data_IF_005250170529
#
_entry.id   IF_005250170529
#
_cell.length_a   1.000
_cell.length_b   1.000
_cell.length_c   1.000
_cell.angle_alpha   90.00
_cell.angle_beta   90.00
_cell.angle_gamma   90.00
#
_symmetry.space_group_name_H-M   'P 1'
#
loop_
_entity.id
_entity.type
_entity.pdbx_description
1 polymer ?
#
# COMPACT_ATOMS: atom_id res chain seq x y z
N UNK A 1 6.74 13.60 8.85
CA UNK A 1 6.84 12.30 8.50
C UNK A 1 7.28 11.20 9.12
N UNK A 2 6.48 10.37 9.72
CA UNK A 2 6.98 9.02 10.28
C UNK A 2 7.53 8.32 9.33
N UNK A 3 8.44 7.48 9.31
CA UNK A 3 9.12 6.53 8.64
C UNK A 3 8.43 5.51 8.88
N UNK A 4 8.12 4.32 8.33
CA UNK A 4 7.22 3.55 8.21
C UNK A 4 8.48 1.97 8.54
N UNK A 5 9.56 2.65 8.28
CA UNK A 5 10.55 1.04 7.91
C UNK A 5 11.55 2.69 7.30
N UNK A 6 12.82 1.63 7.83
CA UNK A 6 14.10 2.38 7.48
C UNK A 6 15.47 1.40 7.56
N UNK A 7 16.17 1.85 6.82
CA UNK A 7 17.53 0.67 6.86
C UNK A 7 18.49 1.77 8.17
N UNK A 8 18.71 0.36 8.79
CA UNK A 8 19.58 1.01 9.91
C UNK A 8 21.62 0.26 9.71
N UNK A 9 21.37 0.49 10.63
CA UNK A 9 23.50 -0.40 10.41
C UNK A 9 23.02 -1.28 11.14
N UNK A 10 21.95 -2.24 12.44
CA UNK A 10 21.73 -3.64 12.90
C UNK A 10 20.92 -4.32 11.92
N UNK A 11 19.93 -3.64 11.15
CA UNK A 11 18.89 -4.17 10.46
C UNK A 11 18.02 -3.19 10.00
N UNK A 12 16.85 -3.82 9.87
CA UNK A 12 15.81 -2.57 9.02
C UNK A 12 14.75 -2.68 10.48
N UNK A 13 14.78 -1.11 10.83
CA UNK A 13 13.71 -1.09 11.94
C UNK A 13 12.35 -0.39 11.33
N UNK A 14 11.30 -0.92 11.98
CA UNK A 14 9.37 -1.05 11.47
C UNK A 14 9.09 -0.34 12.59
N UNK A 15 8.31 0.31 12.38
CA UNK A 15 6.71 0.78 13.08
C UNK A 15 6.02 -0.16 13.66
N UNK A 16 5.72 -0.59 14.62
CA UNK A 16 4.81 -1.82 14.90
C UNK A 16 3.13 -1.11 14.89
N UNK A 17 2.91 -1.13 13.76
CA UNK A 17 1.43 -0.81 13.25
C UNK A 17 0.41 -1.56 14.29
N UNK A 18 0.58 -3.11 14.57
CA UNK A 18 -0.27 -3.66 15.30
C UNK A 18 -0.73 -2.96 16.94
N UNK A 19 -0.03 -1.59 16.95
CA UNK A 19 0.19 -1.77 18.55
C UNK A 19 -0.80 -0.12 18.95
N UNK A 20 -0.24 0.51 17.19
CA UNK A 20 -1.42 1.60 16.87
C UNK A 20 -2.67 1.85 17.40
N UNK A 21 -3.20 2.80 17.92
CA UNK A 21 -2.87 3.86 18.17
C UNK A 21 -2.41 4.25 19.63
N UNK A 22 -2.16 2.86 19.99
CA UNK A 22 -2.55 3.22 21.53
C UNK A 22 -0.59 3.41 21.71
N UNK A 23 0.22 2.47 21.53
CA UNK A 23 1.60 2.36 21.72
C UNK A 23 2.33 2.93 20.46
N UNK A 24 3.47 3.40 20.41
CA UNK A 24 3.97 4.04 19.22
C UNK A 24 5.81 3.44 19.63
N UNK A 25 5.79 2.11 19.15
CA UNK A 25 7.02 1.38 19.15
C UNK A 25 6.99 0.25 17.63
N UNK A 26 8.72 0.32 17.91
CA UNK A 26 9.42 -0.14 16.89
C UNK A 26 9.81 -1.37 16.75
N UNK A 27 10.05 -2.02 16.04
CA UNK A 27 10.74 -3.48 15.96
C UNK A 27 11.66 -3.65 14.88
N UNK A 28 13.32 -3.92 15.92
CA UNK A 28 14.43 -3.99 14.72
C UNK A 28 14.72 -5.90 14.02
N UNK A 29 14.23 -5.42 13.25
CA UNK A 29 14.53 -6.99 12.45
C UNK A 29 16.06 -7.09 12.10
N UNK A 30 17.03 -8.23 12.53
CA UNK A 30 18.15 -8.33 12.29
C UNK A 30 18.45 -9.28 11.17
N UNK A 31 17.65 -9.91 10.95
CA UNK A 31 17.72 -11.36 9.91
C UNK A 31 16.74 -11.17 8.78
N UNK A 32 16.42 -11.64 7.86
CA UNK A 32 15.50 -11.81 6.55
C UNK A 32 14.29 -12.43 7.15
N UNK A 33 14.68 -13.78 8.05
CA UNK A 33 13.48 -14.33 8.90
C UNK A 33 12.32 -13.06 9.62
N UNK A 34 13.60 -12.45 10.50
CA UNK A 34 12.51 -11.46 11.16
C UNK A 34 11.51 -10.52 10.62
N UNK A 35 12.09 -10.22 9.37
CA UNK A 35 11.41 -9.32 7.99
C UNK A 35 10.47 -9.90 7.69
N UNK A 36 10.32 -11.33 7.41
CA UNK A 36 9.54 -12.10 6.86
C UNK A 36 8.60 -12.35 8.26
N UNK A 37 8.74 -12.26 9.38
CA UNK A 37 7.56 -12.38 10.50
C UNK A 37 7.23 -11.11 10.75
N UNK A 38 7.41 -9.92 10.45
CA UNK A 38 7.39 -8.33 10.53
C UNK A 38 5.95 -8.14 9.25
N UNK A 39 5.81 -8.88 8.01
CA UNK A 39 5.42 -9.02 7.07
C UNK A 39 3.85 -9.75 7.59
N UNK A 40 4.37 -11.04 7.77
CA UNK A 40 3.50 -12.31 8.46
C UNK A 40 2.26 -11.09 9.38
N UNK A 41 3.11 -10.99 10.45
CA UNK A 41 2.10 -10.54 11.62
C UNK A 41 1.61 -9.14 11.28
N UNK A 42 1.59 -8.58 10.62
CA UNK A 42 0.96 -7.42 9.96
C UNK A 42 1.50 -6.20 10.69
N UNK A 43 2.91 -6.27 11.61
CA UNK A 43 3.94 -4.75 12.25
C UNK A 43 3.78 -3.50 11.12
N UNK A 44 4.24 -4.68 9.84
CA UNK A 44 4.16 -3.57 8.56
C UNK A 44 3.20 -4.02 7.55
N UNK A 45 2.33 -3.22 6.93
CA UNK A 45 1.38 -3.54 5.66
C UNK A 45 1.21 -2.75 4.99
N UNK A 46 0.49 -2.90 3.85
CA UNK A 46 0.02 -1.90 2.69
C UNK A 46 0.82 -2.66 1.70
N UNK A 47 0.75 -1.97 0.40
CA UNK A 47 1.00 -3.25 -1.12
C UNK A 47 2.77 -2.25 -1.21
N UNK A 48 2.96 -1.17 -1.22
CA UNK A 48 4.13 -0.25 -1.41
C UNK A 48 5.01 -0.73 -0.10
N UNK A 49 5.03 -0.33 0.66
CA UNK A 49 5.76 -0.85 2.44
C UNK A 49 6.30 -2.26 2.57
N UNK A 50 5.36 -3.48 2.34
CA UNK A 50 5.81 -4.45 1.87
C UNK A 50 6.50 -4.77 0.87
N UNK A 51 6.56 -4.56 -0.25
CA UNK A 51 7.47 -4.64 -1.53
C UNK A 51 8.23 -4.10 -1.02
N UNK A 52 9.04 -2.80 -0.03
CA UNK A 52 10.14 -2.77 0.07
C UNK A 52 10.68 -3.37 1.29
N UNK A 53 9.70 -3.56 1.91
CA UNK A 53 10.05 -4.17 3.34
C UNK A 53 10.43 -5.98 2.75
N UNK A 54 10.33 -6.18 1.76
CA UNK A 54 10.64 -7.72 1.39
C UNK A 54 12.04 -7.35 0.60
N UNK A 55 12.30 -6.24 -0.31
CA UNK A 55 13.71 -5.84 -1.00
C UNK A 55 14.62 -5.49 0.44
N UNK A 56 14.16 -4.91 0.90
CA UNK A 56 15.71 -5.10 2.45
C UNK A 56 15.73 -6.52 2.98
N UNK A 57 14.35 -7.02 3.14
CA UNK A 57 14.83 -8.32 3.71
C UNK A 57 15.85 -9.56 2.92
N UNK A 58 15.40 -9.07 1.71
CA UNK A 58 16.22 -9.45 0.44
C UNK A 58 17.58 -9.12 0.47
N UNK A 59 18.01 -7.98 0.67
CA UNK A 59 19.02 -7.13 1.14
C UNK A 59 19.45 -7.40 2.16
N UNK A 60 19.22 -7.60 3.32
CA UNK A 60 19.88 -8.10 4.64
C UNK A 60 20.67 -9.81 4.81
N UNK A 61 19.76 -10.22 3.98
CA UNK A 61 19.72 -12.15 4.16
C UNK A 61 21.15 -12.25 3.31
N UNK A 62 21.16 -11.50 2.04
CA UNK A 62 22.37 -11.56 1.25
C UNK A 62 23.83 -10.91 2.14
N UNK A 63 24.18 -9.97 2.93
CA UNK A 63 24.19 -9.17 3.44
C UNK A 63 25.13 -10.01 4.93
N UNK A 64 24.51 -10.76 5.20
CA UNK A 64 24.22 -11.39 6.33
C UNK A 64 24.86 -13.14 5.96
N UNK A 65 25.24 -13.29 4.49
CA UNK A 65 25.49 -14.47 4.14
C UNK A 65 26.74 -14.66 3.93
N UNK A 66 27.50 -16.18 4.60
CA UNK A 66 29.09 -16.58 4.62
C UNK A 66 29.19 -17.55 3.61
N UNK A 67 28.20 -17.15 2.38
CA UNK A 67 28.67 -17.87 0.75
C UNK A 67 30.05 -17.29 0.93
N UNK A 68 30.68 -18.32 0.37
CA UNK A 68 32.59 -17.84 -0.04
C UNK A 68 32.41 -18.14 -2.07
N UNK A 69 31.47 -18.52 -2.35
CA UNK A 69 31.26 -18.88 -3.75
C UNK A 69 30.04 -17.66 -4.42
N UNK A 70 29.97 -17.31 -5.54
CA UNK A 70 28.59 -17.00 -6.15
C UNK A 70 27.43 -18.51 -6.37
N UNK A 71 28.22 -18.86 -6.61
CA UNK A 71 27.13 -20.54 -6.42
C UNK A 71 26.65 -20.23 -5.17
N UNK A 72 27.00 -20.48 -4.49
CA UNK A 72 26.78 -21.19 -2.88
C UNK A 72 25.61 -19.80 -2.65
N UNK A 73 26.12 -18.28 -2.65
CA UNK A 73 25.06 -16.99 -2.34
C UNK A 73 24.00 -17.55 -3.60
N UNK A 74 23.78 -17.85 -4.64
CA UNK A 74 23.05 -17.95 -5.12
C UNK A 74 21.56 -19.27 -4.61
N UNK A 75 22.34 -20.32 -4.12
CA UNK A 75 21.31 -21.15 -3.45
C UNK A 75 20.75 -20.21 -2.11
N UNK A 76 21.60 -19.80 -1.74
CA UNK A 76 21.03 -18.62 -0.55
C UNK A 76 20.14 -18.03 -0.84
N UNK A 77 20.26 -16.99 -1.58
CA UNK A 77 19.75 -15.97 -2.02
C UNK A 77 17.92 -16.62 -2.75
N UNK A 78 17.76 -17.79 -3.48
CA UNK A 78 16.66 -18.66 -3.47
C UNK A 78 15.81 -18.74 -2.30
N UNK A 79 16.76 -19.31 -1.48
CA UNK A 79 16.10 -19.35 0.08
C UNK A 79 15.50 -18.08 0.56
N UNK A 80 16.35 -17.50 0.60
CA UNK A 80 15.19 -15.58 0.88
C UNK A 80 14.30 -15.45 0.90
N UNK A 81 14.37 -15.40 -0.74
CA UNK A 81 13.03 -15.01 -1.66
C UNK A 81 12.11 -15.64 -1.49
N UNK A 82 12.54 -16.98 -1.69
CA UNK A 82 11.01 -18.03 -1.03
C UNK A 82 10.32 -17.64 0.12
N UNK A 83 11.29 -17.87 1.12
CA UNK A 83 10.65 -17.07 2.85
C UNK A 83 10.16 -16.12 2.74
N UNK A 84 10.59 -15.08 1.68
CA UNK A 84 9.69 -14.24 1.90
C UNK A 84 8.47 -13.81 0.88
N UNK A 85 8.48 -14.58 -0.16
CA UNK A 85 7.37 -14.67 -0.82
C UNK A 85 6.20 -15.70 -0.19
N UNK A 86 6.43 -16.57 0.46
CA UNK A 86 5.71 -17.24 1.46
C UNK A 86 4.57 -16.31 2.50
N UNK A 87 5.05 -15.15 2.85
CA UNK A 87 4.72 -14.72 4.01
C UNK A 87 3.15 -13.94 3.16
N UNK A 88 2.65 -13.50 2.07
CA UNK A 88 1.71 -12.77 1.62
C UNK A 88 1.55 -13.47 0.52
N UNK A 89 1.11 -14.37 -0.24
CA UNK A 89 0.87 -15.09 -1.29
C UNK A 89 -0.17 -14.17 -2.22
N UNK A 90 -0.85 -13.18 -1.96
CA UNK A 90 -1.68 -12.76 -2.84
C UNK A 90 -1.24 -11.07 -3.09
N UNK A 91 0.00 -10.67 -2.03
CA UNK A 91 0.19 -9.50 -2.15
C UNK A 91 1.23 -9.38 -3.89
N UNK A 92 0.67 -8.20 -4.46
CA UNK A 92 1.41 -8.16 -5.72
C UNK A 92 3.21 -7.80 -5.29
N UNK A 93 2.87 -6.45 -4.97
CA UNK A 93 4.07 -5.69 -4.69
C UNK A 93 5.37 -6.48 -4.37
N UNK A 94 4.75 -7.30 -3.24
CA UNK A 94 6.01 -8.16 -2.27
C UNK A 94 6.58 -8.99 -3.56
N UNK A 95 5.81 -9.70 -4.43
CA UNK A 95 6.66 -10.66 -5.68
C UNK A 95 7.06 -9.50 -6.49
N UNK A 96 6.69 -8.30 -7.30
CA UNK A 96 7.32 -7.83 -7.68
C UNK A 96 8.39 -7.15 -7.04
N UNK A 97 8.34 -6.93 -5.85
CA UNK A 97 10.27 -6.25 -5.29
C UNK A 97 10.94 -8.25 -5.67
N UNK A 98 10.41 -9.07 -4.55
CA UNK A 98 10.95 -9.94 -5.36
C UNK A 98 11.76 -10.06 -6.31
N UNK A 99 11.08 -9.91 -7.49
CA UNK A 99 11.21 -10.32 -9.11
C UNK A 99 12.47 -9.39 -9.37
N UNK A 100 11.98 -7.85 -8.87
CA UNK A 100 13.35 -7.07 -9.01
C UNK A 100 14.58 -7.01 -8.62
N UNK A 101 14.29 -7.34 -7.11
CA UNK A 101 15.94 -7.64 -6.81
C UNK A 101 16.55 -9.16 -7.90
N UNK A 102 15.85 -10.45 -8.19
CA UNK A 102 15.93 -11.11 -8.85
C UNK A 102 16.76 -10.71 -9.96
N UNK A 103 16.12 -9.73 -10.80
CA UNK A 103 16.83 -9.44 -11.90
C UNK A 103 18.31 -8.94 -11.42
N UNK A 104 18.35 -7.70 -10.43
CA UNK A 104 19.47 -7.22 -10.24
C UNK A 104 20.55 -7.91 -9.99
N UNK A 105 20.36 -9.13 -8.93
CA UNK A 105 20.90 -10.16 -8.56
C UNK A 105 22.19 -10.93 -9.65
N UNK A 106 20.77 -11.15 -10.76
CA UNK A 106 20.95 -11.71 -11.64
C UNK A 106 22.16 -10.99 -12.82
N UNK A 107 21.87 -9.88 -12.91
CA UNK A 107 22.54 -9.03 -13.43
C UNK A 107 23.98 -9.05 -13.05
N UNK A 108 24.03 -8.71 -11.91
CA UNK A 108 25.59 -8.61 -11.35
C UNK A 108 26.05 -10.30 -10.84
N UNK A 109 25.59 -10.76 -11.12
CA UNK A 109 26.02 -12.31 -11.06
C UNK A 109 26.50 -12.92 -11.95
N UNK A 110 26.25 -12.54 -12.95
CA UNK A 110 26.57 -12.50 -14.67
C UNK A 110 28.15 -12.10 -14.84
N UNK A 111 28.39 -11.15 -13.73
CA UNK A 111 29.92 -10.24 -14.30
C UNK A 111 30.88 -10.66 -13.95
N UNK A 112 32.21 -11.22 -14.63
CA UNK A 112 33.16 -11.56 -14.28
C UNK A 112 33.73 -11.09 -13.14
N UNK A 113 34.25 -12.06 -12.04
CA UNK A 113 35.11 -11.58 -10.74
C UNK A 113 34.56 -11.27 -10.10
N UNK A 114 32.93 -10.70 -10.45
CA UNK A 114 32.58 -10.58 -8.79
C UNK A 114 32.30 -10.76 -7.53
N UNK A 115 32.26 -10.30 -6.46
CA UNK A 115 32.34 -11.10 -5.05
C UNK A 115 30.90 -11.15 -4.57
N UNK A 116 30.60 -12.20 -3.79
CA UNK A 116 29.58 -11.91 -2.61
C UNK A 116 29.50 -10.88 -2.25
N UNK A 117 30.66 -10.46 -1.12
CA UNK A 117 30.06 -8.77 -0.53
C UNK A 117 29.88 -7.63 -1.77
N UNK A 118 29.99 -7.57 -3.09
CA UNK A 118 30.02 -7.03 -3.59
C UNK A 118 28.52 -6.96 -4.63
N UNK A 119 28.09 -7.87 -4.33
CA UNK A 119 26.22 -8.26 -4.66
C UNK A 119 25.63 -7.70 -3.59
N UNK A 120 26.30 -8.14 -2.35
CA UNK A 120 25.38 -7.64 -1.01
C UNK A 120 24.98 -6.20 -0.68
N UNK A 121 26.56 -5.84 -1.36
CA UNK A 121 26.71 -3.95 -1.42
C UNK A 121 25.74 -3.59 -2.03
N UNK A 122 25.83 -4.04 -3.43
CA UNK A 122 24.46 -3.44 -4.50
C UNK A 122 22.87 -3.85 -4.41
N UNK A 123 22.94 -4.86 -3.83
CA UNK A 123 21.77 -5.40 -3.51
C UNK A 123 21.36 -4.10 -2.17
N UNK A 124 22.15 -3.95 -1.09
CA UNK A 124 21.44 -2.76 -0.05
C UNK A 124 21.24 -1.65 -0.56
N UNK A 125 22.13 -1.06 -1.66
CA UNK A 125 21.87 0.21 -2.48
C UNK A 125 20.83 0.30 -3.25
N UNK A 126 20.21 -1.14 -3.89
CA UNK A 126 18.67 -1.37 -4.77
C UNK A 126 17.79 -1.40 -3.67
N UNK A 127 18.03 -1.80 -2.27
CA UNK A 127 16.82 -1.67 -1.91
C UNK A 127 16.43 -0.41 -1.24
N UNK A 128 17.49 0.30 -0.95
CA UNK A 128 17.90 2.16 -0.48
C UNK A 128 16.74 2.66 -1.81
N UNK A 129 17.49 2.49 -2.24
CA UNK A 129 16.48 3.09 -4.24
C UNK A 129 15.50 3.09 -4.22
N UNK A 130 15.22 1.59 -3.77
CA UNK A 130 13.40 1.63 -4.20
C UNK A 130 12.57 1.91 -2.84
N UNK A 131 13.58 2.42 -1.69
CA UNK A 131 12.41 2.95 -0.09
C UNK A 131 12.52 4.93 -0.91
N UNK A 132 13.86 5.20 -1.56
CA UNK A 132 13.58 6.61 -1.77
C UNK A 132 12.98 6.80 -2.70
N UNK A 133 12.37 5.70 -4.07
CA UNK A 133 11.85 5.93 -4.98
C UNK A 133 9.85 6.01 -4.77
N UNK A 134 9.85 5.09 -3.76
CA UNK A 134 8.65 4.98 -3.12
C UNK A 134 8.09 6.00 -2.57
N UNK A 135 9.34 7.06 -2.15
CA UNK A 135 9.12 8.38 -1.20
C UNK A 135 8.52 9.31 -2.70
N UNK A 136 9.65 9.07 -3.35
CA UNK A 136 9.17 9.98 -5.06
C UNK A 136 7.88 10.31 -5.46
N UNK A 137 7.86 8.89 -5.43
CA UNK A 137 6.37 8.34 -6.24
C UNK A 137 5.04 9.12 -5.58
N UNK A 138 5.05 8.50 -4.22
CA UNK A 138 4.21 9.26 -3.60
C UNK A 138 4.18 10.71 -3.09
N UNK A 139 5.02 11.52 -3.77
CA UNK A 139 4.97 13.00 -3.60
C UNK A 139 4.63 13.73 -4.59
N UNK A 140 4.68 12.60 -6.13
CA UNK A 140 4.67 13.39 -7.52
C UNK A 140 3.27 13.07 -7.63
N UNK A 141 2.78 11.79 -7.21
CA UNK A 141 0.98 11.60 -7.15
C UNK A 141 0.58 11.92 -6.29
N UNK A 142 0.76 12.81 -5.09
CA UNK A 142 0.24 13.75 -3.97
C UNK A 142 0.32 14.96 -5.29
N UNK A 143 1.37 15.60 -5.67
CA UNK A 143 1.22 17.12 -6.35
C UNK A 143 0.23 16.51 -7.27
N UNK A 144 -0.14 15.53 -8.49
CA UNK A 144 -0.64 15.12 -9.36
C UNK A 144 -2.14 15.52 -8.92
N UNK A 145 -2.50 14.66 -7.75
CA UNK A 145 -3.91 14.44 -6.94
C UNK A 145 -4.64 15.47 -6.64
N UNK A 146 -3.81 16.35 -5.97
CA UNK A 146 -4.00 17.56 -4.94
C UNK A 146 -4.89 18.75 -5.63
N UNK A 147 -5.06 19.11 -6.67
CA UNK A 147 -5.66 19.81 -7.80
C UNK A 147 -7.00 19.58 -7.74
N UNK A 148 -7.16 17.80 -7.53
CA UNK A 148 -8.78 17.41 -8.03
C UNK A 148 -9.53 17.55 -6.63
N UNK A 149 -8.90 17.63 -5.57
CA UNK A 149 -9.30 17.79 -3.59
C UNK A 149 -9.99 19.17 -3.73
N UNK A 150 -11.09 19.35 -3.35
CA UNK A 150 -11.96 20.83 -3.02
C UNK A 150 -10.82 21.43 -2.44
N UNK A 151 -10.99 22.91 -2.95
CA UNK A 151 -10.27 23.86 -1.80
C UNK A 151 -10.59 24.02 -0.55
N UNK A 152 -11.73 23.87 0.10
CA UNK A 152 -12.37 23.42 0.78
C UNK A 152 -13.26 22.81 1.47
N UNK A 153 -13.46 21.82 2.22
CA UNK A 153 -14.33 20.89 2.66
C UNK A 153 -14.26 19.85 3.18
N UNK A 154 -14.71 18.94 3.43
CA UNK A 154 -14.86 17.26 3.49
C UNK A 154 -13.63 16.42 2.19
N UNK A 155 -13.49 15.25 2.66
CA UNK A 155 -12.90 14.62 2.08
C UNK A 155 -13.00 13.44 2.92
N UNK A 156 -13.31 12.45 2.26
CA UNK A 156 -13.65 10.79 2.48
C UNK A 156 -12.72 9.98 2.27
N UNK A 157 -11.82 8.92 2.95
CA UNK A 157 -11.05 7.90 3.10
C UNK A 157 -11.53 6.45 3.16
N UNK A 158 -10.88 6.02 2.94
CA UNK A 158 -11.54 4.58 3.66
C UNK A 158 -10.32 3.73 3.54
N UNK A 159 -10.04 2.73 4.49
CA UNK A 159 -8.89 2.05 5.21
C UNK A 159 -7.63 3.10 5.22
N UNK A 160 -6.56 2.59 5.35
CA UNK A 160 -4.94 3.13 5.05
C UNK A 160 -4.36 3.02 3.92
N UNK A 161 -4.20 4.36 3.05
CA UNK A 161 -3.59 4.07 2.39
C UNK A 161 -2.10 5.55 2.66
N UNK A 162 -1.73 5.94 3.93
CA UNK A 162 -1.30 6.95 4.27
C UNK A 162 0.36 6.21 4.24
N UNK A 163 0.92 7.27 5.05
CA UNK A 163 2.57 7.05 5.29
C UNK A 163 2.97 5.16 5.88
N UNK A 164 1.80 4.96 6.60
CA UNK A 164 1.86 3.70 7.31
C UNK A 164 1.92 2.61 5.94
N UNK A 165 1.34 2.47 4.93
CA UNK A 165 0.96 1.89 3.87
C UNK A 165 2.01 1.78 3.05
N UNK A 166 3.18 2.95 2.94
CA UNK A 166 3.99 3.21 1.99
C UNK A 166 5.69 3.45 3.00
N UNK A 167 6.47 4.17 2.44
CA UNK A 167 8.01 4.32 2.87
C UNK A 167 7.66 5.50 3.62
N UNK A 168 6.64 6.42 3.57
CA UNK A 168 6.81 7.63 4.52
C UNK A 168 5.53 8.60 3.80
N UNK A 169 5.11 8.84 2.79
CA UNK A 169 4.51 9.76 2.56
C UNK A 169 2.72 9.80 1.84
N UNK A 170 2.43 8.42 1.40
CA UNK A 170 0.98 7.51 1.10
C UNK A 170 0.79 8.16 -0.15
N UNK A 171 -0.67 7.14 -0.43
CA UNK A 171 -0.62 7.35 -2.27
C UNK A 171 -2.31 8.45 -1.53
N UNK A 172 -2.87 7.79 -1.19
CA UNK A 172 -4.76 8.24 -0.94
C UNK A 172 -4.09 9.76 -0.08
N UNK A 173 -3.70 9.28 1.39
CA UNK A 173 -3.57 10.46 2.00
C UNK A 173 -2.02 10.86 1.66
N UNK A 174 -1.33 10.91 1.02
CA UNK A 174 -0.36 12.23 -0.03
C UNK A 174 -0.75 13.13 -1.00
N UNK A 175 -2.38 12.59 -1.31
CA UNK A 175 -2.62 13.61 -2.33
C UNK A 175 -3.56 14.75 -1.12
N UNK A 176 -4.11 14.13 -0.25
CA UNK A 176 -4.70 15.07 0.73
C UNK A 176 -3.33 15.95 1.49
N UNK A 177 -2.61 15.43 1.74
CA UNK A 177 -1.32 15.84 2.37
C UNK A 177 -0.69 16.91 1.19
N UNK A 178 -0.50 16.59 0.42
CA UNK A 178 -0.12 17.61 -1.16
C UNK A 178 -1.06 18.87 -0.97
N UNK A 179 -2.30 18.61 -1.18
CA UNK A 179 -3.47 19.61 -1.11
C UNK A 179 -3.46 20.67 0.43
N UNK A 180 -3.07 19.99 1.31
CA UNK A 180 -3.16 20.79 2.92
C UNK A 180 -1.73 21.88 2.70
N UNK A 181 -1.10 21.19 1.89
CA UNK A 181 0.70 21.64 1.96
C UNK A 181 -0.08 22.91 0.98
N UNK A 182 -0.52 22.92 -0.25
CA UNK A 182 -0.77 23.79 -0.97
C UNK A 182 -2.08 24.67 -0.25
N UNK A 183 -2.12 24.75 0.79
CA UNK A 183 -3.41 25.85 1.76
C UNK A 183 -4.84 25.59 1.72
N UNK A 184 -4.96 24.31 0.82
CA UNK A 184 -6.30 23.49 0.63
C UNK A 184 -7.07 23.53 2.43
N UNK A 185 -8.22 23.80 3.19
CA UNK A 185 -8.69 23.80 3.81
C UNK A 185 -9.46 22.21 4.47
N UNK A 186 -9.29 21.53 4.08
CA UNK A 186 -9.50 19.71 3.92
C UNK A 186 -9.75 19.51 5.54
N UNK A 187 -11.08 18.85 5.63
CA UNK A 187 -11.32 18.56 6.96
C UNK A 187 -11.61 16.77 6.16
N UNK A 188 -10.73 15.77 7.15
CA UNK A 188 -10.80 14.45 6.32
C UNK A 188 -11.76 13.26 7.38
N UNK A 189 -13.05 13.10 6.58
CA UNK A 189 -13.77 11.75 7.17
C UNK A 189 -13.08 10.02 6.99
N UNK A 190 -12.49 9.74 8.28
CA UNK A 190 -11.92 8.38 7.82
C UNK A 190 -13.00 7.18 7.96
N UNK A 191 -12.97 6.68 7.32
CA UNK A 191 -14.42 5.39 7.90
C UNK A 191 -13.28 4.70 8.61
N UNK A 192 -14.20 3.87 9.43
CA UNK A 192 -13.22 3.09 10.67
C UNK A 192 -12.67 1.96 9.76
N UNK A 193 -13.21 1.31 9.14
CA UNK A 193 -12.76 0.38 7.71
C UNK A 193 -12.97 -0.83 8.24
N UNK A 194 -13.81 -1.66 9.03
CA UNK A 194 -13.73 -2.74 9.68
C UNK A 194 -13.94 -3.88 8.25
N UNK A 195 -13.24 -5.38 9.00
CA UNK A 195 -12.69 -5.60 10.46
C UNK A 195 -12.12 -5.07 11.11
N UNK A 196 -10.61 -5.03 10.27
CA UNK A 196 -9.16 -4.60 11.00
C UNK A 196 -9.22 -3.31 11.58
N UNK A 197 -9.88 -2.60 11.77
CA UNK A 197 -10.08 -0.59 11.55
C UNK A 197 -8.95 0.33 11.43
N UNK A 198 -8.51 -0.33 10.45
CA UNK A 198 -7.44 0.37 9.15
C UNK A 198 -7.66 2.23 9.63
N UNK A 199 -8.99 2.90 9.14
CA UNK A 199 -9.06 3.67 9.10
C UNK A 199 -9.15 4.55 10.61
N UNK A 200 -9.58 4.19 11.32
CA UNK A 200 -9.76 4.64 13.16
C UNK A 200 -8.54 4.45 13.62
N UNK A 201 -7.69 3.07 13.78
CA UNK A 201 -6.82 3.17 14.48
C UNK A 201 -5.03 3.58 13.43
N UNK A 202 -5.39 3.67 12.48
CA UNK A 202 -4.24 4.28 11.44
C UNK A 202 -4.31 5.52 10.76
N UNK A 203 -5.31 5.52 9.93
CA UNK A 203 -5.66 6.66 9.30
C UNK A 203 -5.77 7.94 10.67
N UNK A 204 -6.71 8.04 11.13
CA UNK A 204 -6.72 9.05 12.01
C UNK A 204 -5.38 9.23 12.64
N UNK A 205 -4.75 8.47 13.23
CA UNK A 205 -3.90 8.28 14.17
C UNK A 205 -2.69 9.40 12.88
N UNK A 206 -2.28 9.08 11.77
CA UNK A 206 -0.93 9.33 11.27
C UNK A 206 -1.67 11.00 10.38
N UNK A 207 -2.88 10.88 10.59
CA UNK A 207 -3.70 12.17 10.13
C UNK A 207 -3.63 13.66 11.22
N UNK A 208 -4.09 12.73 12.70
CA UNK A 208 -3.55 14.01 13.48
C UNK A 208 -2.69 13.73 13.89
N UNK A 209 -1.34 13.10 13.84
CA UNK A 209 0.05 13.63 13.80
C UNK A 209 0.66 14.51 12.86
N UNK A 210 0.26 14.51 11.66
CA UNK A 210 0.02 15.82 10.55
C UNK A 210 -0.52 16.58 10.81
N UNK A 211 -1.10 17.40 11.78
CA UNK A 211 -2.21 18.51 12.20
C UNK A 211 -3.80 18.58 11.54
N UNK A 212 -3.40 17.44 10.83
CA UNK A 212 -4.89 17.50 10.02
C UNK A 212 -6.21 17.22 10.41
N UNK A 213 -7.17 18.28 10.57
CA UNK A 213 -8.52 17.93 10.66
C UNK A 213 -9.16 16.65 10.52
N UNK A 214 -9.58 15.96 11.46
CA UNK A 214 -10.05 14.36 10.94
C UNK A 214 -11.37 13.86 12.03
N UNK A 215 -12.26 13.68 11.11
CA UNK A 215 -12.92 12.76 12.18
C UNK A 215 -13.33 11.05 11.15
N UNK A 216 -13.73 10.54 12.51
CA UNK A 216 -13.77 9.21 12.23
C UNK A 216 -14.99 8.65 12.19
N UNK A 217 -15.43 7.81 11.37
CA UNK A 217 -16.70 7.21 11.31
C UNK A 217 -16.99 5.87 11.35
N UNK A 218 -17.83 5.10 11.82
CA UNK A 218 -18.66 3.78 11.19
C UNK A 218 -19.18 3.66 9.76
N UNK A 219 -18.29 2.68 8.76
CA UNK A 219 -18.45 2.20 7.69
C UNK A 219 -19.63 2.37 6.61
N UNK A 220 -20.78 2.19 8.12
CA UNK A 220 -22.08 3.14 7.45
C UNK A 220 -22.81 3.95 7.21
N UNK A 221 -21.78 5.25 7.74
CA UNK A 221 -22.28 6.59 8.20
C UNK A 221 -22.17 7.59 7.01
N UNK A 222 -21.40 6.99 6.07
CA UNK A 222 -20.56 7.96 4.74
C UNK A 222 -21.81 8.66 4.29
N UNK A 223 -23.11 7.52 3.68
CA UNK A 223 -24.07 8.39 3.28
C UNK A 223 -24.82 9.39 3.49
N UNK A 224 -25.29 9.21 4.99
CA UNK A 224 -25.58 10.13 6.05
C UNK A 224 -24.93 11.74 5.42
N UNK A 225 -23.27 11.71 5.37
CA UNK A 225 -22.57 12.77 5.76
C UNK A 225 -22.62 13.49 4.22
N UNK A 226 -22.84 12.52 3.37
CA UNK A 226 -22.38 13.01 1.62
C UNK A 226 -24.21 13.79 1.53
N UNK A 227 -25.29 12.92 1.97
CA UNK A 227 -26.31 13.96 1.61
C UNK A 227 -26.54 14.86 2.66
N UNK A 228 -25.79 15.36 3.33
CA UNK A 228 -25.46 16.71 4.38
C UNK A 228 -24.75 17.44 3.63
N UNK A 229 -23.99 17.45 3.06
CA UNK A 229 -23.26 18.04 2.00
C UNK A 229 -21.37 18.33 2.54
N UNK A 230 -21.42 17.45 3.04
CA UNK A 230 -19.89 17.95 4.26
C UNK A 230 -19.00 16.74 3.75
N UNK A 231 -19.07 16.55 2.58
CA UNK A 231 -18.22 14.97 1.82
C UNK A 231 -18.60 15.85 0.60
N UNK A 232 -17.39 15.95 0.26
CA UNK A 232 -17.45 16.38 -1.49
C UNK A 232 -16.24 15.88 -2.32
N UNK A 233 -15.65 15.21 -1.63
CA UNK A 233 -14.59 13.97 -2.54
C UNK A 233 -14.56 13.08 -1.90
N UNK A 234 -13.76 11.76 -2.74
CA UNK A 234 -13.70 11.16 -2.01
C UNK A 234 -12.27 10.38 -2.64
N UNK A 235 -11.41 9.90 -1.76
CA UNK A 235 -9.76 9.59 -2.06
C UNK A 235 -9.43 8.53 -1.26
N UNK A 236 -9.02 7.36 -2.38
CA UNK A 236 -8.88 5.67 -1.62
C UNK A 236 -7.75 5.83 -1.85
N UNK A 237 -7.08 4.49 -2.00
CA UNK A 237 -5.92 3.62 -2.06
C UNK A 237 -6.64 2.38 -2.98
N UNK A 238 -5.81 1.99 -4.01
CA UNK A 238 -5.74 0.34 -4.22
C UNK A 238 -4.93 -0.49 -4.02
N UNK A 239 -5.54 -1.58 -3.85
CA UNK A 239 -4.37 -3.19 -3.49
C UNK A 239 -3.93 -3.63 -5.04
N UNK A 240 -4.71 -3.48 -6.02
CA UNK A 240 -4.97 -3.93 -7.08
C UNK A 240 -5.83 -3.24 -8.07
N UNK A 241 -5.06 -2.85 -9.52
CA UNK A 241 -6.07 -1.57 -10.85
C UNK A 241 -5.84 -2.61 -12.11
N UNK A 242 -6.77 -3.99 -12.64
CA UNK A 242 -6.67 -4.22 -13.83
C UNK A 242 -6.71 -3.57 -15.39
N UNK A 243 -6.64 -4.05 -16.11
CA UNK A 243 -6.29 -3.36 -17.73
C UNK A 243 -7.69 -2.09 -17.97
N UNK A 244 -8.89 -2.89 -17.54
CA UNK A 244 -9.84 -1.69 -17.55
C UNK A 244 -10.01 -0.85 -16.69
N UNK A 245 -9.24 -0.80 -15.87
CA UNK A 245 -9.74 0.17 -14.37
C UNK A 245 -10.63 0.05 -13.36
N UNK A 246 -11.01 -0.94 -13.32
CA UNK A 246 -11.20 -1.94 -12.52
C UNK A 246 -10.47 -1.68 -11.33
N UNK A 247 -10.50 -1.24 -9.69
CA UNK A 247 -9.98 -1.57 -8.84
C UNK A 247 -10.49 -2.52 -7.64
N UNK A 248 -9.85 -3.26 -6.93
CA UNK A 248 -9.46 -4.04 -6.03
C UNK A 248 -8.82 -3.25 -4.80
N UNK A 249 -9.89 -2.88 -3.28
CA UNK A 249 -9.14 -2.57 -2.58
C UNK A 249 -9.54 -2.91 -1.16
N UNK A 250 -9.87 -2.27 -0.17
CA UNK A 250 -10.02 -2.51 1.11
C UNK A 250 -11.18 -3.18 1.02
N UNK A 251 -12.37 -4.29 1.34
CA UNK A 251 -13.71 -4.62 1.58
C UNK A 251 -14.57 -3.28 2.31
N UNK A 252 -15.48 -2.76 1.53
CA UNK A 252 -15.72 -1.30 1.79
C UNK A 252 -15.61 -0.21 0.46
N UNK A 253 -15.05 -0.27 0.26
CA UNK A 253 -14.29 0.59 -1.43
C UNK A 253 -15.83 0.56 -2.08
N UNK A 254 -16.07 -0.17 -2.53
CA UNK A 254 -17.04 -0.54 -3.83
C UNK A 254 -18.45 0.37 -2.83
N UNK A 255 -18.54 0.02 -1.80
CA UNK A 255 -19.79 0.40 -1.21
C UNK A 255 -19.38 2.16 -1.15
N UNK A 256 -18.17 2.55 -0.79
CA UNK A 256 -18.00 4.06 -0.29
C UNK A 256 -18.35 4.86 -2.25
N UNK A 257 -17.64 3.59 -3.18
CA UNK A 257 -18.14 4.49 -4.50
C UNK A 257 -19.57 4.45 -4.92
N UNK A 258 -20.05 3.43 -4.69
CA UNK A 258 -21.24 3.97 -4.83
C UNK A 258 -22.28 4.84 -4.18
N UNK A 259 -22.13 5.27 -3.26
CA UNK A 259 -22.49 5.92 -2.38
C UNK A 259 -22.14 7.20 -2.82
N UNK A 260 -20.78 7.07 -3.34
CA UNK A 260 -20.43 8.98 -4.11
C UNK A 260 -21.04 9.23 -5.29
N UNK A 261 -21.03 8.05 -6.01
CA UNK A 261 -21.82 8.48 -7.32
C UNK A 261 -22.98 8.59 -7.39
N UNK A 262 -24.17 7.94 -6.04
CA UNK A 262 -25.22 8.54 -5.86
C UNK A 262 -25.76 10.20 -5.65
N UNK A 263 -24.12 10.37 -4.77
CA UNK A 263 -24.56 11.86 -4.32
C UNK A 263 -23.72 13.10 -5.41
N UNK A 264 -23.06 11.87 -6.28
CA UNK A 264 -22.61 13.00 -7.72
C UNK A 264 -21.34 13.19 -7.17
N UNK A 265 -21.09 13.12 -6.23
CA UNK A 265 -19.12 13.34 -5.31
C UNK A 265 -18.02 12.17 -6.27
N UNK A 266 -17.19 13.16 -6.67
CA UNK A 266 -16.14 12.46 -7.19
C UNK A 266 -15.33 11.62 -6.52
N UNK A 267 -14.93 10.36 -7.13
CA UNK A 267 -14.33 9.21 -6.11
C UNK A 267 -13.37 8.85 -6.72
N UNK A 268 -11.57 9.34 -6.40
CA UNK A 268 -10.98 9.07 -6.77
C UNK A 268 -9.91 7.56 -6.17
N UNK A 269 -8.75 7.33 -7.04
CA UNK A 269 -7.84 6.24 -6.83
C UNK A 269 -6.46 6.64 -6.86
N UNK A 270 -5.93 6.67 -5.66
CA UNK A 270 -4.44 6.79 -5.69
C UNK A 270 -3.31 6.10 -5.49
N UNK A 271 -2.66 5.29 -6.64
CA UNK A 271 -1.41 3.87 -6.50
C UNK A 271 -0.63 4.10 -7.42
N UNK A 272 0.49 4.36 -6.67
CA UNK A 272 1.07 3.70 -7.90
C UNK A 272 1.70 3.00 -8.94
N UNK A 273 2.01 3.19 -9.96
CA UNK A 273 2.01 2.18 -11.25
C UNK A 273 2.01 0.94 -10.90
N UNK A 274 3.03 0.79 -9.81
CA UNK A 274 3.43 -0.91 -9.42
C UNK A 274 2.22 -1.46 -9.57
N UNK A 275 1.26 -0.81 -9.15
CA UNK A 275 0.03 -1.48 -8.53
C UNK A 275 -0.95 -1.67 -9.18
N UNK A 276 -0.99 -1.09 -10.89
CA UNK A 276 -1.33 -1.85 -12.16
C UNK A 276 -1.05 -2.69 -12.45
N UNK A 277 -2.11 -4.00 -12.79
CA UNK A 277 -1.66 -4.89 -13.29
C UNK A 277 -2.08 -5.16 -15.00
N UNK A 278 -1.82 -5.12 -15.46
CA UNK A 278 -2.42 -4.71 -17.19
C UNK A 278 -2.08 -6.67 -17.54
N UNK A 279 -1.97 -7.54 -17.18
CA UNK A 279 -2.15 -8.69 -17.38
C UNK A 279 -3.30 -9.15 -17.12
N UNK A 280 -4.12 -8.64 -15.95
CA UNK A 280 -5.64 -9.28 -15.85
C UNK A 280 -6.07 -8.24 -15.98
N UNK A 281 -7.26 -8.70 -17.38
CA UNK A 281 -8.46 -7.53 -18.14
C UNK A 281 -9.25 -7.14 -17.63
N UNK A 282 -10.18 -7.77 -16.61
CA UNK A 282 -10.99 -7.29 -15.74
C UNK A 282 -10.68 -7.60 -14.25
N UNK A 283 -11.50 -6.63 -13.55
CA UNK A 283 -11.95 -6.80 -11.69
C UNK A 283 -11.95 -8.29 -11.85
N UNK A 284 -12.45 -9.23 -11.87
CA UNK A 284 -13.41 -10.31 -12.21
C UNK A 284 -12.20 -11.92 -12.64
N UNK A 285 -11.05 -10.77 -12.96
CA UNK A 285 -9.96 -11.96 -12.30
C UNK A 285 -8.99 -11.44 -11.49
N UNK A 286 -9.08 -10.57 -10.33
CA UNK A 286 -8.21 -10.29 -9.00
C UNK A 286 -9.19 -11.60 -8.46
N UNK A 287 -7.77 -12.20 -7.62
CA UNK A 287 -8.39 -12.85 -6.59
C UNK A 287 -8.66 -12.08 -5.55
N UNK A 288 -9.37 -12.64 -4.58
CA UNK A 288 -9.74 -12.14 -3.00
C UNK A 288 -9.92 -13.09 -2.50
N UNK A 289 -8.80 -12.11 -1.32
CA UNK A 289 -8.28 -13.03 0.14
C UNK A 289 -9.56 -13.07 1.14
N UNK A 290 -9.27 -14.31 1.44
CA UNK A 290 -10.25 -14.55 2.51
C UNK A 290 -9.17 -14.57 3.81
N UNK A 291 -10.17 -13.62 4.70
CA UNK A 291 -9.23 -13.56 5.86
C UNK A 291 -9.70 -14.27 7.28
N UNK A 292 -9.03 -14.41 8.19
CA UNK A 292 -9.41 -15.08 9.43
C UNK A 292 -11.01 -14.77 10.40
N UNK A 293 -11.95 -15.64 10.49
CA UNK A 293 -13.17 -15.27 10.55
C UNK A 293 -13.21 -14.53 12.34
N UNK A 294 -11.92 -14.84 13.01
CA UNK A 294 -11.81 -14.04 14.32
C UNK A 294 -11.74 -12.32 14.12
N UNK A 295 -10.90 -11.83 13.32
CA UNK A 295 -11.61 -10.47 12.85
C UNK A 295 -12.71 -9.95 12.67
N UNK A 296 -13.56 -10.77 12.24
CA UNK A 296 -15.08 -10.19 12.72
C UNK A 296 -15.82 -10.44 13.71
N UNK A 297 -15.14 -11.62 14.42
CA UNK A 297 -16.04 -12.30 15.29
C UNK A 297 -15.39 -12.23 16.77
N UNK A 298 -14.30 -10.97 16.64
CA UNK A 298 -13.47 -10.11 17.76
C UNK A 298 -13.49 -9.26 17.56
N UNK A 299 -13.38 -8.15 18.56
CA UNK A 299 -12.32 -7.14 18.79
C UNK A 299 -11.55 -6.41 20.37
N UNK A 300 -10.66 -6.54 20.29
CA UNK A 300 -9.86 -6.41 21.32
C UNK A 300 -10.22 -7.38 22.41
N UNK A 301 -9.49 -8.70 21.66
CA UNK A 301 -10.08 -9.93 22.72
C UNK A 301 -10.92 -10.42 22.75
N UNK A 302 -12.70 -9.74 22.74
CA UNK A 302 -13.73 -9.44 23.09
C UNK A 302 -14.56 -10.40 21.68
N UNK A 303 -15.21 -11.38 21.95
CA UNK A 303 -16.31 -11.75 21.08
C UNK A 303 -17.31 -10.80 21.29
N UNK A 304 -18.06 -10.92 19.61
CA UNK A 304 -18.90 -9.99 19.75
C UNK A 304 -19.97 -10.78 19.12
N UNK A 305 -19.90 -11.77 18.43
CA UNK A 305 -21.01 -12.78 17.58
C UNK A 305 -21.29 -14.08 18.38
N UNK A 306 -22.49 -14.42 18.46
CA UNK A 306 -22.82 -16.13 18.67
C UNK A 306 -21.98 -16.57 18.55
N UNK A 307 -21.37 -17.83 19.25
CA UNK A 307 -20.77 -19.31 18.79
C UNK A 307 -21.55 -19.86 17.77
N UNK A 308 -20.37 -20.51 16.68
CA UNK A 308 -20.94 -20.85 15.53
C UNK A 308 -21.82 -20.39 14.36
N UNK A 309 -21.93 -18.81 15.04
CA UNK A 309 -22.50 -18.34 13.59
C UNK A 309 -22.06 -18.49 12.27
N UNK A 310 -22.14 -18.34 10.97
CA UNK A 310 -21.19 -18.53 9.86
C UNK A 310 -20.84 -17.07 9.70
N UNK A 311 -19.78 -16.97 9.18
CA UNK A 311 -18.73 -15.52 8.82
C UNK A 311 -18.40 -15.31 7.13
N UNK A 312 -18.65 -14.39 6.47
CA UNK A 312 -17.79 -14.25 5.47
C UNK A 312 -16.91 -12.62 5.88
N UNK A 313 -16.07 -12.75 5.59
CA UNK A 313 -14.12 -12.13 5.70
C UNK A 313 -13.44 -11.78 4.59
N UNK A 314 -14.04 -11.49 3.55
CA UNK A 314 -13.32 -10.96 1.97
C UNK A 314 -12.61 -10.06 2.53
N UNK A 315 -10.92 -9.62 2.03
CA UNK A 315 -10.17 -8.84 2.90
C UNK A 315 -10.09 -7.27 1.99
N UNK A 316 -10.58 -7.84 0.21
CA UNK A 316 -10.91 -6.47 -0.71
C UNK A 316 -12.70 -6.66 -1.19
N UNK A 317 -12.90 -5.63 -1.72
CA UNK A 317 -13.88 -5.70 -3.27
C UNK A 317 -13.69 -5.02 -4.45
N UNK A 318 -14.19 -5.49 -5.42
CA UNK A 318 -13.56 -4.99 -6.58
C UNK A 318 -15.11 -3.39 -7.06
N UNK A 319 -14.15 -2.73 -7.27
CA UNK A 319 -14.74 -1.45 -7.68
C UNK A 319 -15.08 -1.43 -9.08
N UNK A 320 -15.84 -1.63 -9.89
CA UNK A 320 -15.97 -1.12 -11.29
C UNK A 320 -15.65 0.40 -11.78
N UNK A 321 -14.49 0.31 -12.74
CA UNK A 321 -14.50 1.40 -13.23
C UNK A 321 -15.02 2.37 -13.90
N UNK A 322 -16.91 2.23 -13.86
CA UNK A 322 -17.70 3.51 -14.19
C UNK A 322 -18.13 4.22 -12.65
N UNK A 323 -17.27 3.64 -11.61
CA UNK A 323 -17.39 4.51 -10.43
C UNK A 323 -16.54 5.25 -9.84
N UNK A 324 -14.76 5.20 -10.89
CA UNK A 324 -14.25 5.66 -10.55
C UNK A 324 -14.15 7.38 -11.47
N UNK A 325 -13.86 8.45 -10.82
CA UNK A 325 -13.34 9.69 -11.43
C UNK A 325 -11.99 9.75 -12.17
N UNK A 326 -11.25 9.43 -11.73
CA UNK A 326 -9.92 9.43 -11.90
C UNK A 326 -9.16 8.47 -11.20
N UNK A 327 -7.88 7.62 -12.13
CA UNK A 327 -6.82 7.16 -11.11
C UNK A 327 -5.45 8.64 -11.08
N UNK A 328 -5.04 8.02 -9.86
CA UNK A 328 -4.09 9.29 -9.43
C UNK A 328 -2.97 8.31 -9.90
N UNK A 329 -1.17 8.92 -10.55
CA UNK A 329 -0.42 7.83 -10.17
C UNK A 329 0.90 9.25 -10.18
N UNK A 330 2.11 8.30 -10.10
CA UNK A 330 3.36 9.06 -10.14
C UNK A 330 3.28 9.52 -11.86
N UNK A 331 2.89 9.07 -12.75
CA UNK A 331 2.95 9.42 -13.76
C UNK A 331 1.87 10.06 -14.62
N UNK A 332 0.75 10.32 -14.06
CA UNK A 332 0.13 10.97 -14.22
C UNK A 332 -1.72 11.15 -13.47
N UNK A 333 -2.40 11.55 -14.50
CA UNK A 333 -4.07 11.23 -13.61
C UNK A 333 -4.37 10.98 -15.08
N UNK A 334 -5.28 9.45 -14.59
CA UNK A 334 -5.69 9.36 -15.97
C UNK A 334 -7.23 9.26 -15.80
N UNK A 335 -7.70 9.02 -16.51
CA UNK A 335 -9.84 8.90 -16.77
C UNK A 335 -10.00 7.89 -17.91
N UNK A 336 -11.62 7.60 -17.57
CA UNK A 336 -11.64 6.90 -18.48
C UNK A 336 -12.02 6.95 -19.98
N UNK A 337 -11.96 6.82 -21.04
CA UNK A 337 -11.94 5.27 -20.88
C UNK A 337 -10.48 4.60 -20.86
N UNK A 338 -10.65 3.84 -19.02
CA UNK A 338 -9.14 3.59 -18.51
C UNK A 338 -8.35 2.90 -19.41
N UNK A 339 -8.78 1.60 -20.18
CA UNK A 339 -8.21 0.65 -21.32
C UNK A 339 -7.00 1.52 -21.83
N UNK A 340 -7.67 2.66 -22.74
CA UNK A 340 -7.21 3.58 -23.41
C UNK A 340 -6.14 4.33 -22.93
N UNK A 341 -6.42 4.91 -21.45
CA UNK A 341 -5.47 5.76 -20.95
C UNK A 341 -4.26 5.09 -20.34
N UNK A 342 -4.91 3.88 -19.90
CA UNK A 342 -2.92 2.80 -19.31
C UNK A 342 -2.49 2.99 -20.33
N UNK A 343 -2.80 2.34 -21.61
CA UNK A 343 -2.25 1.50 -22.75
C UNK A 343 -1.13 3.01 -23.12
N UNK A 344 -1.81 4.28 -23.61
CA UNK A 344 -1.02 5.40 -23.61
C UNK A 344 0.15 5.59 -23.12
N UNK A 345 -0.08 5.73 -21.78
CA UNK A 345 0.39 6.15 -20.65
C UNK A 345 1.99 5.03 -20.20
N UNK A 346 1.48 3.56 -20.44
CA UNK A 346 2.20 2.44 -20.87
C UNK A 346 3.55 2.69 -21.82
N UNK A 347 2.97 3.07 -22.93
CA UNK A 347 4.18 2.95 -24.20
C UNK A 347 4.42 4.94 -24.50
N UNK A 348 3.86 5.65 -23.61
CA UNK A 348 5.17 7.23 -23.56
C UNK A 348 6.18 6.77 -22.91
N UNK A 349 6.13 5.95 -21.97
CA UNK A 349 7.58 5.82 -20.99
C UNK A 349 8.40 4.97 -21.62
N UNK A 350 8.01 3.38 -22.24
CA UNK A 350 8.90 2.79 -23.18
C UNK A 350 9.56 3.38 -24.25
N UNK A 351 9.27 4.53 -24.62
CA UNK A 351 10.01 5.27 -26.09
C UNK A 351 10.93 6.35 -25.21
N UNK A 352 10.73 6.55 -23.89
CA UNK A 352 11.69 7.52 -23.41
C UNK A 352 12.51 6.58 -22.30
#
# INVERSE_FOLDING_TARGET
>A
MIPTLEWTRDGVRFLDQTKLPLEETYVLATSYQQVADVITTMVVRGAPAIGVSAAMGVALGVKQSSAATISDLAHEFDAICSTLAATRPTAVNLFWAIAHMRERFNALTARPGITPEAVADDLSKEAQRMYDEDIAACKTMGANGAALLPEAGGVLTHCNAGALATCGYGTALGVIRAAVERGHAIHVYADETRPFLQGARLTAWELMHDGIPTTVLCDNMAASLMRQGKIRAVVVGADRIAANGDVANKIGTYNVAILAKEHGIPFYVAAPWSTIDLATPTGDGIPIEQRPEREVTHHAGKQLTPHGVGIENPAFDVTPAKYVTAIITERGVLRAPYAESLAELETTQAAG
#
